data_IF_274936657817
#
_entry.id   IF_274936657817
#
_cell.length_a   1.000
_cell.length_b   1.000
_cell.length_c   1.000
_cell.angle_alpha   90.00
_cell.angle_beta   90.00
_cell.angle_gamma   90.00
#
_symmetry.space_group_name_H-M   'P 1'
#
loop_
_entity.id
_entity.type
_entity.pdbx_description
1 polymer ?
#
# COMPACT_ATOMS: atom_id res chain seq x y z
N UNK A 1 -41.18 -10.33 -7.99
CA UNK A 1 -40.47 -9.57 -7.96
C UNK A 1 -38.86 -10.18 -6.95
N UNK A 2 -37.75 -9.61 -7.45
CA UNK A 2 -36.53 -10.42 -7.15
C UNK A 2 -35.96 -9.51 -6.47
N UNK A 3 -35.02 -9.68 -6.36
CA UNK A 3 -34.06 -9.02 -4.99
C UNK A 3 -32.51 -9.85 -5.42
N UNK A 4 -31.98 -9.45 -6.20
CA UNK A 4 -31.15 -10.02 -6.20
C UNK A 4 -30.03 -9.55 -5.38
N UNK A 5 -30.03 -9.95 -4.52
CA UNK A 5 -28.88 -9.79 -3.72
C UNK A 5 -27.66 -10.10 -3.87
N UNK A 6 -27.04 -8.85 -4.38
CA UNK A 6 -25.38 -9.48 -4.98
C UNK A 6 -24.88 -9.48 -3.04
N UNK A 7 -25.25 -10.31 -2.55
CA UNK A 7 -24.49 -10.10 -1.12
C UNK A 7 -23.23 -10.78 -1.82
N UNK A 8 -22.41 -10.42 -0.82
CA UNK A 8 -21.45 -10.91 -0.27
C UNK A 8 -20.07 -11.30 -1.13
N UNK A 9 -20.03 -10.97 -2.58
CA UNK A 9 -18.86 -11.10 -2.99
C UNK A 9 -18.28 -9.91 -3.27
N UNK A 10 -18.01 -9.13 -2.17
CA UNK A 10 -17.10 -7.75 -2.27
C UNK A 10 -15.73 -8.38 -2.80
N UNK A 11 -15.43 -9.02 -3.81
CA UNK A 11 -14.24 -8.90 -4.11
C UNK A 11 -13.20 -7.07 -4.11
N UNK A 12 -12.08 -7.14 -3.42
CA UNK A 12 -11.12 -6.32 -3.89
C UNK A 12 -11.54 -6.07 -5.15
N UNK A 13 -11.24 -4.20 -5.09
CA UNK A 13 -10.90 -3.85 -6.34
C UNK A 13 -9.83 -3.92 -6.70
N UNK A 14 -9.70 -3.83 -8.32
CA UNK A 14 -8.61 -3.73 -8.91
C UNK A 14 -7.89 -2.44 -8.88
N UNK A 15 -6.54 -1.83 -8.96
CA UNK A 15 -6.15 -0.77 -9.01
C UNK A 15 -6.82 0.36 -9.96
N UNK A 16 -6.75 -0.01 -11.21
CA UNK A 16 -7.49 0.65 -12.24
C UNK A 16 -8.76 1.01 -11.62
N UNK A 17 -9.80 0.03 -10.93
CA UNK A 17 -11.34 0.60 -10.69
C UNK A 17 -11.07 1.56 -9.53
N UNK A 18 -10.10 1.07 -8.11
CA UNK A 18 -9.69 1.28 -7.26
C UNK A 18 -9.43 3.13 -7.65
N UNK A 19 -8.69 2.94 -8.58
CA UNK A 19 -8.26 4.98 -8.64
C UNK A 19 -8.87 5.96 -9.47
N UNK A 20 -10.38 5.11 -10.07
CA UNK A 20 -11.76 5.77 -10.79
C UNK A 20 -12.22 6.44 -9.25
N UNK A 21 -12.42 5.83 -8.40
CA UNK A 21 -13.29 6.09 -7.36
C UNK A 21 -12.71 6.34 -6.10
N UNK A 22 -11.23 6.69 -6.08
CA UNK A 22 -10.43 7.07 -5.01
C UNK A 22 -10.39 9.05 -4.61
N UNK A 23 -11.11 9.36 -3.95
CA UNK A 23 -10.45 10.66 -3.93
C UNK A 23 -9.02 11.26 -3.77
N UNK A 24 -8.51 12.50 -4.51
CA UNK A 24 -7.54 12.77 -4.30
C UNK A 24 -7.49 12.98 -3.10
N UNK A 25 -5.93 13.43 -2.49
CA UNK A 25 -5.64 13.90 -1.45
C UNK A 25 -5.80 14.98 -1.41
N UNK A 26 -6.58 15.60 0.30
CA UNK A 26 -6.69 16.37 0.93
C UNK A 26 -6.05 18.09 0.32
N UNK A 27 -5.81 19.39 0.09
CA UNK A 27 -5.34 20.52 0.08
C UNK A 27 -3.75 20.13 1.20
N UNK A 28 -2.60 20.38 1.15
CA UNK A 28 -1.20 20.18 2.32
C UNK A 28 -0.83 19.09 2.14
N UNK A 29 -1.85 18.04 2.29
CA UNK A 29 -1.70 16.09 2.09
C UNK A 29 -0.72 16.48 0.75
N UNK A 30 0.06 15.07 0.95
CA UNK A 30 0.36 14.07 -0.47
C UNK A 30 0.12 12.63 -0.18
N UNK A 31 -0.32 11.47 -0.60
CA UNK A 31 -0.32 10.42 -0.67
C UNK A 31 0.85 9.25 -0.97
N UNK A 32 0.78 8.24 -0.33
CA UNK A 32 1.86 7.05 -0.60
C UNK A 32 1.26 6.15 -0.73
N UNK A 33 1.19 5.15 -1.77
CA UNK A 33 0.83 4.19 -2.07
C UNK A 33 1.85 3.08 -1.65
N UNK A 34 1.25 1.43 -1.23
CA UNK A 34 2.23 0.64 -1.06
C UNK A 34 1.94 -0.56 -1.19
N UNK A 35 2.69 -1.57 -1.89
CA UNK A 35 2.09 -3.03 -2.75
C UNK A 35 3.26 -3.74 -2.14
N UNK A 36 3.14 -5.03 -2.51
CA UNK A 36 3.77 -5.84 -2.82
C UNK A 36 3.49 -6.60 -3.60
N UNK A 37 4.35 -6.65 -4.99
CA UNK A 37 4.37 -7.79 -5.99
C UNK A 37 4.63 -9.37 -5.70
N UNK A 38 5.78 -9.65 -4.94
CA UNK A 38 6.10 -10.67 -5.03
C UNK A 38 5.22 -11.90 -3.66
N UNK A 39 4.57 -12.70 -4.42
CA UNK A 39 4.46 -13.89 -3.52
C UNK A 39 4.92 -14.98 -2.50
N UNK A 40 6.10 -14.73 -2.55
CA UNK A 40 7.48 -15.63 -2.29
C UNK A 40 7.31 -15.09 -0.92
N UNK A 41 7.42 -15.64 0.28
CA UNK A 41 7.33 -15.85 1.50
C UNK A 41 5.73 -15.37 1.96
N UNK A 42 4.42 -15.58 1.42
CA UNK A 42 3.54 -14.95 1.58
C UNK A 42 2.84 -15.19 3.20
N UNK A 43 3.63 -15.99 3.55
CA UNK A 43 2.97 -16.40 5.25
C UNK A 43 3.52 -15.15 6.33
N UNK A 44 4.83 -14.60 5.64
CA UNK A 44 5.30 -13.26 6.23
C UNK A 44 4.66 -12.21 5.58
N UNK A 45 3.82 -11.30 6.85
CA UNK A 45 3.43 -10.06 6.18
C UNK A 45 3.36 -9.33 7.25
N UNK A 46 4.53 -8.24 7.10
CA UNK A 46 4.59 -7.95 8.45
C UNK A 46 3.89 -6.13 8.56
N UNK A 47 3.19 -5.41 10.04
CA UNK A 47 2.85 -4.49 9.77
C UNK A 47 3.60 -3.61 9.53
N UNK A 48 3.11 -2.35 8.30
CA UNK A 48 3.70 -1.58 7.97
C UNK A 48 3.15 -0.29 8.82
N UNK A 49 4.06 0.80 9.37
CA UNK A 49 3.83 1.76 10.34
C UNK A 49 4.50 2.79 9.52
N UNK A 50 3.72 4.13 9.54
CA UNK A 50 4.22 5.42 9.11
C UNK A 50 4.28 6.73 10.59
N UNK A 51 5.60 6.63 10.65
CA UNK A 51 5.62 7.74 11.37
C UNK A 51 4.99 7.37 13.05
N UNK A 52 5.47 5.75 12.92
CA UNK A 52 5.58 4.86 14.23
C UNK A 52 3.57 4.21 14.14
N UNK A 53 2.66 4.68 13.35
CA UNK A 53 1.70 4.18 13.40
C UNK A 53 1.21 3.28 12.64
N UNK A 54 0.51 2.11 12.83
CA UNK A 54 0.21 0.95 11.82
C UNK A 54 -0.87 1.67 11.02
N UNK A 55 -0.49 1.23 9.64
CA UNK A 55 -1.63 1.90 8.74
C UNK A 55 -1.99 0.03 7.76
N UNK A 56 -1.33 -0.76 7.41
CA UNK A 56 -1.54 -1.85 7.07
C UNK A 56 -0.84 -3.06 7.55
N UNK A 57 -0.53 -3.61 6.38
CA UNK A 57 0.61 -5.07 6.37
C UNK A 57 0.86 -5.18 4.63
N UNK A 58 2.01 -5.58 4.67
CA UNK A 58 2.34 -6.42 3.50
C UNK A 58 2.08 -7.37 2.92
N UNK A 59 0.84 -7.26 2.22
CA UNK A 59 -0.14 -8.39 1.64
C UNK A 59 0.29 -8.65 0.55
N UNK A 60 1.04 -10.03 0.14
CA UNK A 60 1.21 -10.16 -1.47
C UNK A 60 0.01 -10.04 -2.54
N UNK A 61 -0.30 -9.42 -3.59
CA UNK A 61 -0.62 -8.57 -4.52
C UNK A 61 -1.55 -8.09 -4.58
N UNK A 62 -1.09 -6.90 -2.79
CA UNK A 62 -2.09 -6.10 -2.77
C UNK A 62 -1.60 -4.55 -2.41
N UNK A 63 -2.48 -4.20 -2.36
CA UNK A 63 -1.52 -2.40 -1.91
C UNK A 63 -2.54 -1.79 -1.69
N UNK A 64 -2.54 -0.70 -0.55
CA UNK A 64 -2.75 0.57 0.35
C UNK A 64 -2.39 1.69 0.17
N UNK A 65 -2.82 2.60 0.30
CA UNK A 65 -2.92 4.22 0.47
C UNK A 65 -2.96 4.73 2.03
N UNK A 66 -1.79 5.67 2.04
CA UNK A 66 -2.41 6.66 3.39
C UNK A 66 -2.05 8.06 3.14
N UNK A 67 -2.80 8.65 3.07
CA UNK A 67 -2.26 10.39 3.07
C UNK A 67 -1.75 10.82 4.49
N UNK A 68 -0.82 11.75 4.27
CA UNK A 68 -0.74 12.06 5.11
C UNK A 68 0.02 14.06 4.39
N UNK A 69 0.03 14.75 5.72
CA UNK A 69 0.48 16.02 5.74
C UNK A 69 2.29 16.14 4.48
N UNK A 70 2.19 17.05 3.97
CA UNK A 70 3.81 17.40 3.04
C UNK A 70 4.35 17.40 4.20
N UNK A 71 5.82 17.04 3.79
CA UNK A 71 6.80 16.71 4.88
C UNK A 71 7.79 15.42 5.11
N UNK A 72 8.13 15.07 5.27
CA UNK A 72 9.15 13.76 5.63
C UNK A 72 8.03 12.97 6.92
N UNK A 73 8.50 11.39 6.15
CA UNK A 73 7.44 10.52 6.90
C UNK A 73 8.71 9.26 7.20
N UNK A 74 8.52 8.62 8.14
CA UNK A 74 9.48 7.30 8.03
C UNK A 74 8.33 6.31 8.06
N UNK A 75 8.77 5.99 7.24
CA UNK A 75 7.67 4.31 6.87
C UNK A 75 8.66 2.99 7.42
N UNK A 76 8.33 2.06 8.26
CA UNK A 76 8.99 1.28 8.81
C UNK A 76 7.91 -0.36 8.60
N UNK A 77 8.92 -1.38 8.95
CA UNK A 77 7.82 -2.43 8.43
C UNK A 77 8.68 -3.54 10.13
N UNK A 78 7.76 -4.26 11.10
CA UNK A 78 8.04 -4.88 11.64
C UNK A 78 8.43 -6.14 11.74
N UNK A 79 9.79 -6.07 11.32
CA UNK A 79 10.28 -7.44 11.21
C UNK A 79 11.51 -7.55 11.89
N UNK A 80 12.22 -8.81 11.97
CA UNK A 80 12.86 -8.89 13.75
C UNK A 80 14.12 -8.19 13.09
N UNK A 81 14.45 -7.61 11.88
CA UNK A 81 15.88 -6.63 11.74
C UNK A 81 14.44 -5.33 10.90
N UNK A 82 13.84 -4.85 11.79
CA UNK A 82 13.41 -3.27 12.03
C UNK A 82 13.94 -2.33 10.15
N UNK A 83 12.88 -2.60 9.43
CA UNK A 83 13.71 -2.11 8.01
C UNK A 83 13.13 -0.59 8.17
N UNK A 84 13.53 0.56 8.08
CA UNK A 84 12.97 1.87 7.37
C UNK A 84 13.39 2.37 6.43
N UNK A 85 12.45 3.36 6.01
CA UNK A 85 12.62 4.45 4.60
C UNK A 85 12.43 5.87 4.78
N UNK A 86 12.86 6.63 4.56
CA UNK A 86 12.29 7.94 4.78
C UNK A 86 11.56 8.64 3.33
N UNK A 87 10.68 8.85 3.54
CA UNK A 87 9.91 9.52 2.20
C UNK A 87 9.35 10.55 2.65
N UNK A 88 9.85 11.72 1.87
CA UNK A 88 9.37 13.04 1.38
C UNK A 88 8.14 13.45 0.66
N UNK A 89 7.27 13.95 1.13
CA UNK A 89 6.28 13.89 0.60
C UNK A 89 6.09 15.72 0.11
N UNK A 90 5.62 16.47 -1.48
CA UNK A 90 5.12 17.31 -1.51
C UNK A 90 3.96 17.79 -1.30
N UNK A 91 3.30 18.63 -0.98
CA UNK A 91 2.21 19.31 -1.48
C UNK A 91 0.88 18.55 -2.84
N UNK A 92 -0.02 17.48 -2.64
CA UNK A 92 -0.26 16.95 -3.52
C UNK A 92 0.55 15.66 -4.85
N UNK A 93 1.79 15.85 -3.73
CA UNK A 93 2.58 14.55 -4.42
C UNK A 93 1.73 13.43 -3.87
N UNK A 94 2.72 11.86 -5.11
CA UNK A 94 1.97 10.78 -4.83
C UNK A 94 2.90 10.36 -5.05
N UNK A 95 3.75 9.54 -4.01
CA UNK A 95 5.12 8.39 -4.41
C UNK A 95 4.60 7.01 -3.91
N UNK A 96 5.40 5.93 -4.59
CA UNK A 96 4.86 4.70 -4.55
C UNK A 96 5.90 3.80 -4.05
N UNK A 97 5.74 3.07 -2.85
CA UNK A 97 6.39 2.07 -1.88
C UNK A 97 6.03 1.00 -2.26
N UNK A 98 7.15 0.21 -2.26
CA UNK A 98 7.33 -1.09 -2.90
C UNK A 98 7.68 -1.88 -1.61
N UNK A 99 7.12 -3.23 -1.10
CA UNK A 99 7.77 -4.33 -0.41
C UNK A 99 8.78 -5.21 -1.40
N UNK A 100 10.22 -5.02 -1.52
CA UNK A 100 10.59 -5.99 -1.83
C UNK A 100 10.96 -7.03 -1.02
N UNK A 101 10.55 -8.53 -1.50
CA UNK A 101 11.04 -10.21 -0.86
C UNK A 101 12.21 -10.20 -1.15
N UNK A 102 13.75 -10.40 0.23
CA UNK A 102 14.86 -10.54 -0.80
C UNK A 102 15.05 -12.27 -0.04
N UNK A 103 15.56 -13.36 -0.48
CA UNK A 103 15.39 -14.42 0.10
C UNK A 103 17.40 -14.55 0.25
N UNK A 104 17.96 -14.28 1.62
CA UNK A 104 18.98 -15.18 1.27
C UNK A 104 18.94 -16.54 2.43
N UNK A 105 19.82 -17.17 2.15
CA UNK A 105 20.40 -18.87 2.34
C UNK A 105 19.23 -19.45 3.13
N UNK A 106 18.72 -18.98 4.80
CA UNK A 106 17.39 -19.52 5.42
C UNK A 106 16.28 -18.51 6.35
N UNK A 107 16.90 -17.23 5.35
CA UNK A 107 15.72 -16.19 6.07
C UNK A 107 15.38 -15.32 5.04
N UNK A 108 13.77 -15.09 5.14
CA UNK A 108 13.34 -14.43 4.17
C UNK A 108 13.29 -12.55 4.93
N UNK A 109 13.59 -11.74 4.07
CA UNK A 109 14.00 -10.66 3.96
C UNK A 109 12.77 -9.37 3.56
N UNK A 110 12.18 -8.85 4.05
CA UNK A 110 10.97 -7.42 3.17
C UNK A 110 11.44 -6.36 3.86
N UNK A 111 11.82 -5.60 2.54
CA UNK A 111 12.21 -3.70 2.88
C UNK A 111 11.34 -3.07 2.27
N UNK A 112 11.30 -1.65 2.34
CA UNK A 112 10.46 -0.90 1.51
C UNK A 112 11.23 -0.44 0.64
N UNK A 113 10.88 -0.06 -0.72
CA UNK A 113 11.92 0.41 -1.34
C UNK A 113 10.88 1.48 -1.96
N UNK A 114 11.71 2.92 -2.31
CA UNK A 114 10.70 3.80 -3.18
C UNK A 114 10.95 3.49 -4.71
N UNK A 115 10.00 3.65 -5.21
CA UNK A 115 9.74 3.42 -6.69
C UNK A 115 9.25 4.79 -7.54
N UNK A 116 10.05 4.21 -8.72
CA UNK A 116 9.51 5.75 -9.32
C UNK A 116 8.23 5.62 -10.02
N UNK A 117 7.24 6.79 -10.35
CA UNK A 117 5.60 6.59 -10.71
C UNK A 117 5.36 5.68 -11.72
N UNK A 118 6.20 5.65 -12.91
CA UNK A 118 5.74 5.12 -14.25
C UNK A 118 6.16 3.65 -13.68
N UNK A 119 6.92 3.20 -12.77
CA UNK A 119 7.26 1.68 -12.11
C UNK A 119 5.77 2.00 -11.70
N UNK A 120 5.94 2.45 -10.47
CA UNK A 120 4.40 2.33 -9.44
C UNK A 120 3.45 1.96 -9.66
N UNK A 121 2.93 2.78 -10.80
CA UNK A 121 1.73 2.56 -11.52
C UNK A 121 1.42 1.56 -12.26
N UNK A 122 2.00 1.22 -13.10
CA UNK A 122 2.37 0.00 -14.12
C UNK A 122 2.71 -1.48 -12.75
N UNK A 123 2.55 -1.43 -12.13
CA UNK A 123 3.01 -2.71 -11.33
C UNK A 123 1.57 -2.39 -10.56
N UNK A 124 0.96 -1.38 -9.96
CA UNK A 124 -0.15 -1.54 -9.02
C UNK A 124 -1.12 -1.84 -9.95
N UNK A 125 -1.43 -2.06 -11.24
CA UNK A 125 -2.22 -2.47 -11.72
C UNK A 125 -2.92 -4.11 -11.80
N UNK A 126 -1.50 -4.54 -11.26
CA UNK A 126 -1.63 -6.00 -10.70
C UNK A 126 -2.16 -6.56 -9.22
N UNK A 127 -2.62 -5.34 -9.08
CA UNK A 127 -2.29 -5.18 -7.59
C UNK A 127 -4.03 -4.99 -7.26
N UNK A 128 -4.19 -5.80 -5.84
CA UNK A 128 -6.13 -5.61 -5.14
C UNK A 128 -5.86 -5.03 -4.43
N UNK A 129 -7.23 -3.60 -4.18
CA UNK A 129 -7.09 -3.42 -2.92
C UNK A 129 -7.53 -4.03 -1.84
N UNK A 130 -6.15 -3.66 -0.55
CA UNK A 130 -6.54 -4.13 0.47
C UNK A 130 -6.43 -3.64 2.01
N UNK A 131 -6.56 -2.00 1.79
CA UNK A 131 -6.83 -1.09 2.53
C UNK A 131 -8.28 -1.37 3.19
N UNK A 132 -8.43 -0.36 3.92
CA UNK A 132 -9.97 -0.58 5.18
C UNK A 132 -10.79 0.20 4.29
N UNK A 133 -12.06 -0.69 4.12
CA UNK A 133 -13.20 -0.09 3.23
C UNK A 133 -14.18 0.76 3.54
N UNK A 134 -13.44 1.83 4.39
CA UNK A 134 -14.10 2.70 4.70
C UNK A 134 -14.06 4.26 3.80
N UNK A 135 -12.84 4.22 3.14
CA UNK A 135 -12.51 5.59 2.06
C UNK A 135 -13.67 5.91 1.51
N UNK A 136 -14.87 5.52 1.39
CA UNK A 136 -15.99 5.63 0.63
C UNK A 136 -16.86 6.29 1.70
N UNK A 137 -16.54 6.53 3.07
CA UNK A 137 -17.57 7.12 3.59
C UNK A 137 -17.14 8.12 3.97
N UNK A 138 -16.42 8.95 3.67
CA UNK A 138 -15.76 9.85 3.80
C UNK A 138 -16.37 11.05 2.28
#
# INVERSE_FOLDING_TARGET
MFSILVAGCVSAPAYEEFASIVSPPLPLDGRIYFYRTSALGAAMQPVVKVDGEEVGKATPSGFFYVDRLAGSHEVSLSTKAEETLSVTLGDGEVKYVRFDVKMAVFVGHIEPVLVDRAIGEEELKEMLYVGEQTFAAR
#
